data_IF_204827536577
#
_entry.id   IF_204827536577
#
_cell.length_a   1.000
_cell.length_b   1.000
_cell.length_c   1.000
_cell.angle_alpha   90.00
_cell.angle_beta   90.00
_cell.angle_gamma   90.00
#
_symmetry.space_group_name_H-M   'P 1'
#
loop_
_entity.id
_entity.type
_entity.pdbx_description
1 polymer ?
#
# COMPACT_ATOMS: atom_id res chain seq x y z
N UNK A 1 67.59 27.52 106.83
CA UNK A 1 66.24 26.76 107.66
C UNK A 1 65.22 27.34 107.63
N UNK A 2 64.07 27.47 107.18
CA UNK A 2 62.81 26.16 106.87
C UNK A 2 62.66 26.22 105.02
N UNK A 3 62.54 25.26 104.38
CA UNK A 3 61.56 23.92 103.93
C UNK A 3 60.37 25.01 103.70
N UNK A 4 59.39 24.88 102.93
CA UNK A 4 59.33 23.71 101.25
C UNK A 4 58.71 24.17 100.61
N UNK A 5 58.57 23.52 99.70
CA UNK A 5 58.28 22.28 99.05
C UNK A 5 58.09 22.28 97.68
N UNK A 6 58.24 20.56 96.70
CA UNK A 6 57.84 20.42 95.20
C UNK A 6 57.64 19.02 95.47
N UNK A 7 57.28 18.65 94.31
CA UNK A 7 57.09 18.93 93.17
C UNK A 7 55.77 18.37 92.29
N UNK A 8 55.97 18.53 90.67
CA UNK A 8 54.91 17.57 89.96
C UNK A 8 53.77 18.76 89.19
N UNK A 9 52.81 18.19 88.15
CA UNK A 9 53.03 17.71 86.72
C UNK A 9 52.80 17.92 85.84
N UNK A 10 53.28 17.42 84.69
CA UNK A 10 53.07 17.95 83.49
C UNK A 10 51.72 17.61 82.45
N UNK A 11 51.91 18.46 81.11
CA UNK A 11 50.51 18.51 80.19
C UNK A 11 49.81 17.40 80.62
N UNK A 12 48.39 17.64 79.62
CA UNK A 12 47.56 16.90 78.91
C UNK A 12 47.58 15.41 78.71
N UNK A 13 46.72 14.65 78.75
CA UNK A 13 46.54 13.68 77.54
C UNK A 13 44.93 13.26 78.00
N UNK A 14 43.94 14.61 77.59
CA UNK A 14 42.55 13.93 77.25
C UNK A 14 42.68 13.29 75.84
N UNK A 15 42.64 12.18 75.93
CA UNK A 15 42.33 10.81 74.54
C UNK A 15 40.98 11.33 74.03
N UNK A 16 40.92 12.95 73.71
CA UNK A 16 39.92 12.91 71.92
C UNK A 16 39.69 11.48 71.41
N UNK A 17 38.74 10.86 71.90
CA UNK A 17 38.43 9.72 71.02
C UNK A 17 37.78 10.39 69.42
N UNK A 18 38.82 10.88 68.81
CA UNK A 18 38.55 11.55 67.23
C UNK A 18 37.92 10.31 66.86
N UNK A 19 36.74 10.36 66.09
CA UNK A 19 36.04 9.07 64.77
C UNK A 19 37.26 9.30 64.33
N UNK A 20 37.70 8.33 63.71
CA UNK A 20 38.89 7.87 62.42
C UNK A 20 38.43 7.74 61.26
N UNK A 21 38.63 9.19 60.48
CA UNK A 21 37.97 9.92 59.39
C UNK A 21 37.73 8.50 58.59
N UNK A 22 36.59 8.31 58.16
CA UNK A 22 36.23 7.01 57.57
C UNK A 22 36.61 7.37 55.72
N UNK A 23 37.20 6.84 55.02
CA UNK A 23 37.79 7.18 53.78
C UNK A 23 36.61 6.29 52.71
N UNK A 24 35.56 7.37 52.37
CA UNK A 24 34.63 7.32 50.88
C UNK A 24 34.96 6.40 49.94
N UNK A 25 34.33 4.63 49.81
CA UNK A 25 34.53 3.91 49.41
C UNK A 25 33.33 3.76 48.08
N UNK A 26 33.34 4.18 46.72
CA UNK A 26 32.80 4.04 45.66
C UNK A 26 32.16 2.19 45.68
N UNK A 27 33.62 1.60 45.67
CA UNK A 27 33.31 0.08 45.98
C UNK A 27 32.47 -0.72 46.41
N UNK A 28 32.61 -0.42 48.18
CA UNK A 28 32.06 -0.43 49.18
C UNK A 28 30.63 -0.67 49.22
N UNK A 29 30.15 1.18 48.51
CA UNK A 29 29.11 1.25 48.34
C UNK A 29 28.18 0.39 47.51
N UNK A 30 29.24 0.29 46.29
CA UNK A 30 28.37 -0.67 44.98
C UNK A 30 28.21 -2.26 45.93
N UNK A 31 28.68 -2.57 46.62
CA UNK A 31 28.78 -3.98 47.29
C UNK A 31 27.11 -3.95 48.19
N UNK A 32 27.24 -3.16 49.42
CA UNK A 32 26.04 -2.73 50.39
C UNK A 32 24.72 -2.40 49.54
N UNK A 33 24.75 -1.75 47.99
CA UNK A 33 23.91 -1.53 47.87
C UNK A 33 23.24 -2.95 46.76
N UNK A 34 23.93 -3.71 46.12
CA UNK A 34 23.80 -4.69 45.98
C UNK A 34 23.38 -6.22 46.78
N UNK A 35 23.63 -5.80 47.95
CA UNK A 35 23.55 -6.94 48.94
C UNK A 35 22.27 -6.63 49.58
N UNK A 36 22.14 -5.34 49.77
CA UNK A 36 21.16 -4.99 51.26
C UNK A 36 20.06 -3.93 50.29
N UNK A 37 20.17 -3.20 49.63
CA UNK A 37 18.83 -2.33 49.13
C UNK A 37 18.53 -2.63 47.32
N UNK A 38 19.19 -3.82 46.65
CA UNK A 38 18.55 -4.12 45.91
C UNK A 38 17.76 -5.59 45.73
N UNK A 39 17.57 -5.65 46.71
CA UNK A 39 16.55 -6.60 47.34
C UNK A 39 14.79 -5.96 47.40
N UNK A 40 14.83 -4.98 47.40
CA UNK A 40 13.46 -3.90 47.68
C UNK A 40 13.41 -2.70 46.35
N UNK A 41 14.77 -2.42 45.87
CA UNK A 41 14.70 -1.66 44.71
C UNK A 41 15.58 -2.07 43.91
N UNK A 42 15.38 -1.68 42.21
CA UNK A 42 16.33 -1.99 41.45
C UNK A 42 17.55 -2.16 40.94
N UNK A 43 18.17 -3.57 40.98
CA UNK A 43 19.32 -3.70 41.32
C UNK A 43 20.67 -2.90 40.38
N UNK A 44 20.10 -2.13 39.25
CA UNK A 44 20.50 -1.27 38.64
C UNK A 44 19.81 0.22 39.32
N UNK A 45 20.63 1.18 40.10
CA UNK A 45 19.94 2.38 40.69
C UNK A 45 19.57 3.11 39.85
N UNK A 46 20.39 3.13 38.41
CA UNK A 46 19.85 4.43 37.66
C UNK A 46 18.46 4.51 36.74
N UNK A 47 17.61 3.24 37.36
CA UNK A 47 16.04 2.97 36.77
C UNK A 47 15.72 3.66 37.67
N UNK A 48 15.78 3.96 39.43
CA UNK A 48 14.85 4.76 40.68
C UNK A 48 15.23 5.70 40.44
N UNK A 49 15.14 6.52 39.32
CA UNK A 49 15.62 7.99 39.63
C UNK A 49 14.80 8.78 40.73
N UNK A 50 13.34 8.39 40.48
CA UNK A 50 12.51 9.19 41.42
C UNK A 50 12.37 8.82 43.69
N UNK A 51 13.34 7.81 43.57
CA UNK A 51 13.28 7.09 44.67
C UNK A 51 14.72 7.29 45.40
N UNK A 52 15.42 6.30 44.74
CA UNK A 52 17.17 5.81 44.81
C UNK A 52 17.92 6.55 44.79
N UNK A 53 17.78 7.57 43.83
CA UNK A 53 18.87 8.49 43.17
C UNK A 53 18.95 9.84 43.59
N UNK A 54 17.90 10.11 44.74
CA UNK A 54 17.89 11.51 45.44
C UNK A 54 19.18 11.19 46.78
N UNK A 55 19.46 10.26 47.14
CA UNK A 55 20.78 9.68 47.72
C UNK A 55 21.96 9.92 47.12
N UNK A 56 22.32 9.84 45.88
CA UNK A 56 23.59 10.48 45.29
C UNK A 56 24.55 11.82 46.24
N UNK A 57 25.17 11.53 46.42
CA UNK A 57 26.10 12.33 47.17
C UNK A 57 25.42 12.82 48.61
N UNK A 58 24.17 12.32 49.25
CA UNK A 58 23.79 12.60 49.99
C UNK A 58 22.91 11.72 51.21
N UNK A 59 23.67 10.99 51.95
CA UNK A 59 23.96 10.12 52.81
C UNK A 59 23.01 10.54 53.70
N UNK A 60 23.07 11.65 54.52
CA UNK A 60 21.91 12.33 55.27
C UNK A 60 20.67 11.85 54.61
N UNK A 61 20.23 12.16 53.45
CA UNK A 61 18.79 11.76 52.90
C UNK A 61 18.62 10.26 52.96
N UNK A 62 19.88 9.32 53.12
CA UNK A 62 19.61 7.97 52.84
C UNK A 62 19.52 7.54 54.67
N UNK A 63 20.13 8.18 55.13
CA UNK A 63 20.08 7.57 56.67
C UNK A 63 18.70 7.59 57.13
N UNK A 64 17.89 8.94 56.86
CA UNK A 64 17.03 9.76 57.39
C UNK A 64 15.73 8.56 56.67
N UNK A 65 15.75 8.18 55.67
CA UNK A 65 14.98 6.94 55.01
C UNK A 65 14.99 5.89 55.61
N UNK A 66 16.07 5.00 56.07
CA UNK A 66 16.28 3.91 57.23
C UNK A 66 15.97 4.15 58.55
N UNK A 67 16.02 5.60 59.05
CA UNK A 67 15.83 5.91 59.96
C UNK A 67 14.25 5.78 60.44
N UNK A 68 13.31 5.27 59.57
CA UNK A 68 11.82 5.22 59.41
C UNK A 68 11.37 6.18 58.92
N UNK A 69 11.67 7.14 57.60
CA UNK A 69 10.92 8.23 57.17
C UNK A 69 10.32 7.12 56.01
N UNK A 70 11.18 6.29 55.76
CA UNK A 70 10.29 5.17 54.39
C UNK A 70 10.11 3.99 55.52
N UNK A 71 8.65 4.07 55.63
CA UNK A 71 8.60 2.58 56.60
C UNK A 71 9.61 0.96 56.56
N UNK A 72 9.50 0.81 54.74
CA UNK A 72 9.92 -0.55 54.23
C UNK A 72 11.40 -0.34 54.95
N UNK A 73 12.06 0.93 54.47
CA UNK A 73 13.85 1.00 55.02
C UNK A 73 13.75 0.72 56.23
N UNK A 74 13.09 0.91 57.04
CA UNK A 74 13.54 0.69 58.32
C UNK A 74 14.31 -0.77 58.88
N UNK A 75 13.72 -1.90 58.05
CA UNK A 75 14.37 -3.39 58.22
C UNK A 75 16.32 -3.05 58.03
N UNK A 76 16.86 -1.91 57.55
CA UNK A 76 17.92 -1.81 57.32
C UNK A 76 18.94 -1.20 58.88
N UNK A 77 17.69 -0.36 59.69
CA UNK A 77 18.28 -0.01 60.90
C UNK A 77 19.10 -1.11 61.84
N UNK A 78 20.50 -0.72 61.82
CA UNK A 78 21.76 -1.11 62.91
C UNK A 78 22.03 -2.72 61.77
N UNK A 79 21.86 -2.44 60.43
CA UNK A 79 22.23 -3.64 59.39
C UNK A 79 22.95 -2.78 58.53
N UNK A 80 22.90 -2.01 58.18
CA UNK A 80 23.53 -0.69 57.46
C UNK A 80 24.21 0.25 58.41
N UNK A 81 25.96 -0.09 58.17
CA UNK A 81 26.18 1.32 59.37
C UNK A 81 26.50 2.39 58.33
N UNK A 82 26.51 3.75 59.12
CA UNK A 82 26.69 5.26 58.52
C UNK A 82 27.60 5.48 57.58
N UNK A 83 28.77 4.90 57.70
CA UNK A 83 29.85 4.56 56.79
C UNK A 83 29.46 3.58 55.56
N UNK A 84 28.61 2.95 55.86
CA UNK A 84 28.51 2.04 54.74
C UNK A 84 27.30 2.90 54.03
N UNK A 85 26.49 3.94 54.72
CA UNK A 85 25.51 4.36 54.11
C UNK A 85 26.43 6.15 53.30
N UNK A 86 27.71 6.43 53.80
CA UNK A 86 28.36 7.45 53.22
C UNK A 86 28.41 6.41 52.15
N UNK A 87 29.04 5.55 52.13
CA UNK A 87 30.06 4.91 50.80
C UNK A 87 28.78 4.48 49.72
N UNK A 88 27.92 4.28 50.10
CA UNK A 88 26.48 4.10 49.25
C UNK A 88 25.74 5.38 48.57
N UNK A 89 25.75 6.14 49.16
CA UNK A 89 25.73 7.90 48.47
C UNK A 89 26.86 8.03 47.82
N UNK A 90 28.00 8.14 47.92
CA UNK A 90 28.99 8.37 46.47
C UNK A 90 28.98 7.22 45.97
N UNK A 91 28.59 5.93 45.93
CA UNK A 91 28.06 4.59 44.89
C UNK A 91 27.37 5.54 44.04
N UNK A 92 26.02 5.92 44.82
CA UNK A 92 25.54 6.48 43.98
C UNK A 92 25.10 7.89 43.09
N UNK A 93 26.16 8.73 43.74
CA UNK A 93 27.10 10.35 43.40
C UNK A 93 27.83 9.44 42.06
N UNK A 94 28.43 8.51 42.27
CA UNK A 94 29.26 8.55 40.91
C UNK A 94 28.29 7.94 39.82
N UNK A 95 26.85 7.18 40.10
CA UNK A 95 26.58 7.45 38.87
C UNK A 95 25.66 8.28 38.57
N UNK A 96 25.87 9.52 38.59
CA UNK A 96 25.47 11.16 38.49
C UNK A 96 26.45 11.45 37.73
N UNK A 97 27.68 11.44 37.67
CA UNK A 97 28.89 11.36 36.87
C UNK A 97 29.75 12.14 36.89
N UNK A 98 30.08 12.86 38.50
CA UNK A 98 30.99 14.10 38.53
C UNK A 98 32.19 13.90 38.63
N UNK A 99 32.91 12.70 38.24
CA UNK A 99 34.31 12.46 37.84
C UNK A 99 34.41 11.84 37.11
N UNK A 100 33.96 11.14 36.18
CA UNK A 100 34.61 10.03 35.01
C UNK A 100 34.51 10.87 33.31
N UNK A 101 34.40 9.97 32.35
CA UNK A 101 34.72 10.18 31.02
C UNK A 101 33.07 10.10 30.51
N UNK A 102 32.39 10.96 30.28
CA UNK A 102 31.29 10.42 29.30
C UNK A 102 31.66 10.32 27.25
N UNK A 103 30.92 8.79 26.91
CA UNK A 103 31.33 8.54 26.27
C UNK A 103 30.50 8.06 25.24
N UNK A 104 29.75 8.68 24.07
CA UNK A 104 28.99 7.73 23.00
C UNK A 104 29.07 7.20 22.38
N UNK A 105 28.59 6.00 22.56
CA UNK A 105 28.87 5.23 21.48
C UNK A 105 27.92 5.25 19.52
N UNK A 106 28.19 5.86 18.75
CA UNK A 106 27.42 6.43 17.84
C UNK A 106 28.00 5.68 16.47
N UNK A 107 26.57 4.62 16.21
CA UNK A 107 27.16 4.19 14.78
C UNK A 107 27.84 5.04 13.09
N UNK A 108 29.02 4.49 13.05
CA UNK A 108 29.80 5.07 11.71
C UNK A 108 28.83 5.30 10.50
N UNK A 109 27.65 4.56 10.38
CA UNK A 109 27.49 4.64 9.27
C UNK A 109 25.53 4.52 9.11
N UNK A 110 24.78 4.69 8.55
CA UNK A 110 23.10 3.89 8.19
C UNK A 110 22.91 3.85 6.25
N UNK A 111 23.25 3.13 5.97
CA UNK A 111 22.54 2.47 4.80
C UNK A 111 21.40 2.23 4.41
N UNK A 112 20.93 2.62 3.39
CA UNK A 112 19.54 2.49 3.23
C UNK A 112 19.25 1.90 1.84
N UNK A 113 18.49 0.73 1.04
CA UNK A 113 18.03 0.21 0.22
C UNK A 113 17.37 1.00 -0.96
N UNK A 114 17.88 0.60 -2.35
CA UNK A 114 17.54 1.64 -3.31
C UNK A 114 15.71 2.03 -3.23
N UNK A 115 15.79 3.19 -2.93
CA UNK A 115 14.65 3.82 -2.86
C UNK A 115 14.11 4.72 -4.01
N UNK A 116 12.50 4.74 -4.45
CA UNK A 116 12.48 5.78 -5.59
C UNK A 116 11.80 6.59 -5.73
N UNK A 117 12.95 8.10 -6.43
CA UNK A 117 12.79 9.29 -6.54
C UNK A 117 11.67 9.79 -6.23
N UNK A 118 11.76 10.89 -5.28
CA UNK A 118 10.62 11.62 -4.59
C UNK A 118 9.71 10.89 -3.85
N UNK A 119 9.95 9.68 -3.30
CA UNK A 119 9.48 9.08 -2.37
C UNK A 119 10.17 8.49 -1.05
N UNK A 120 9.49 8.32 0.15
CA UNK A 120 10.53 8.21 1.18
C UNK A 120 10.44 6.82 1.93
N UNK A 121 11.28 6.53 2.26
CA UNK A 121 11.48 4.99 2.73
C UNK A 121 10.88 4.81 4.28
N UNK A 122 11.07 3.52 4.81
CA UNK A 122 11.07 3.22 6.38
C UNK A 122 11.91 4.30 6.66
N UNK A 123 11.66 4.38 7.92
CA UNK A 123 12.37 5.28 8.96
C UNK A 123 13.73 3.98 9.87
N UNK A 124 14.75 3.85 9.21
CA UNK A 124 15.56 3.36 10.75
C UNK A 124 16.18 3.52 11.52
N UNK A 125 15.77 2.68 12.75
CA UNK A 125 15.64 3.38 14.13
C UNK A 125 17.54 3.02 14.75
N UNK A 126 18.33 4.19 15.14
CA UNK A 126 19.37 4.07 15.37
C UNK A 126 19.44 3.92 17.15
N UNK A 127 20.56 3.49 17.43
CA UNK A 127 20.60 3.58 19.23
C UNK A 127 21.51 4.25 19.58
N UNK A 128 21.79 4.74 20.25
CA UNK A 128 22.92 6.06 20.67
C UNK A 128 23.31 5.84 22.01
N UNK A 129 24.50 5.31 22.83
CA UNK A 129 24.30 4.30 24.04
C UNK A 129 25.66 4.91 24.69
N UNK A 130 26.08 6.01 26.06
CA UNK A 130 26.76 6.22 26.76
C UNK A 130 27.57 4.94 27.18
N UNK A 131 28.52 4.83 26.52
CA UNK A 131 29.59 3.61 27.41
C UNK A 131 30.39 4.42 28.43
N UNK A 132 30.41 5.56 28.43
CA UNK A 132 31.76 6.08 29.43
C UNK A 132 30.95 6.25 30.85
N UNK A 133 31.59 6.35 31.84
CA UNK A 133 31.56 6.46 33.56
C UNK A 133 30.77 7.64 34.12
N UNK A 134 30.74 8.75 32.72
CA UNK A 134 29.72 10.16 33.40
C UNK A 134 28.72 10.14 32.87
N UNK A 135 27.82 11.19 32.86
CA UNK A 135 26.71 11.61 31.83
C UNK A 135 27.07 12.41 30.87
N UNK A 136 26.45 12.11 29.49
CA UNK A 136 26.65 13.25 28.38
C UNK A 136 25.28 13.62 28.00
N UNK A 137 25.44 14.80 28.02
CA UNK A 137 24.34 15.79 27.64
C UNK A 137 24.75 16.59 26.13
N UNK A 138 23.43 15.87 25.28
CA UNK A 138 23.38 16.07 23.83
C UNK A 138 22.97 17.22 23.53
N UNK A 139 23.54 18.35 22.64
CA UNK A 139 23.15 19.26 22.41
C UNK A 139 22.56 19.55 21.33
N UNK A 140 22.62 19.12 20.08
CA UNK A 140 22.15 18.32 18.75
C UNK A 140 22.27 17.28 18.39
N UNK A 141 21.20 17.16 17.25
CA UNK A 141 21.22 16.22 16.41
C UNK A 141 20.60 16.87 15.20
N UNK A 142 21.43 16.62 13.90
CA UNK A 142 20.82 17.51 12.29
C UNK A 142 21.75 16.56 11.73
N UNK A 143 20.99 16.69 10.72
CA UNK A 143 21.47 16.41 9.36
C UNK A 143 21.93 17.41 8.31
N UNK A 144 22.67 17.23 7.82
CA UNK A 144 23.68 18.04 6.56
C UNK A 144 22.95 18.22 5.16
N UNK A 145 21.29 16.91 5.31
CA UNK A 145 20.86 16.88 3.52
C UNK A 145 19.56 16.38 4.74
N UNK A 146 18.85 17.46 5.12
CA UNK A 146 17.76 16.90 5.85
C UNK A 146 16.20 16.87 4.69
N UNK A 147 16.81 17.05 3.22
CA UNK A 147 15.17 16.70 2.26
C UNK A 147 15.65 15.22 1.79
N UNK A 148 17.33 14.84 1.90
CA UNK A 148 16.80 13.15 1.51
C UNK A 148 17.35 12.15 2.71
N UNK A 149 17.54 12.72 3.15
CA UNK A 149 18.13 11.67 5.29
C UNK A 149 17.48 12.66 6.37
N UNK A 150 16.02 13.18 6.22
CA UNK A 150 15.62 13.36 7.81
C UNK A 150 15.17 12.70 8.77
N UNK A 151 15.78 13.42 9.85
CA UNK A 151 15.61 12.71 11.33
C UNK A 151 14.00 12.99 11.70
N UNK A 152 13.49 11.96 11.15
CA UNK A 152 11.96 11.67 11.83
C UNK A 152 11.13 11.16 12.64
N UNK A 153 12.68 11.34 13.90
CA UNK A 153 12.35 10.73 15.34
C UNK A 153 13.55 11.25 16.34
N UNK A 154 13.71 11.76 17.23
CA UNK A 154 14.52 12.14 18.13
C UNK A 154 14.44 12.25 19.35
N UNK A 155 14.86 11.29 20.27
CA UNK A 155 14.84 11.33 21.93
C UNK A 155 16.09 11.77 22.71
N UNK A 156 17.17 12.20 21.31
CA UNK A 156 18.35 12.26 22.40
C UNK A 156 18.64 13.76 22.47
N UNK A 157 17.11 14.60 22.98
CA UNK A 157 17.23 16.07 23.74
C UNK A 157 17.67 16.31 24.59
N UNK A 158 18.77 16.10 25.39
CA UNK A 158 19.23 15.92 26.79
C UNK A 158 20.06 15.14 27.41
N UNK A 159 20.13 14.70 28.59
CA UNK A 159 21.42 13.85 29.29
C UNK A 159 20.89 12.96 29.37
N UNK A 160 21.84 11.72 28.81
CA UNK A 160 21.98 10.54 28.48
C UNK A 160 22.94 10.38 29.68
N UNK A 161 22.29 9.73 30.75
CA UNK A 161 23.40 8.71 32.10
C UNK A 161 24.20 7.83 31.48
N UNK A 162 25.61 7.74 32.21
CA UNK A 162 26.41 6.86 32.07
C UNK A 162 25.38 5.36 31.81
N UNK A 163 26.04 3.95 31.06
CA UNK A 163 25.05 2.97 30.79
C UNK A 163 23.59 3.35 30.09
N UNK A 164 23.32 4.69 29.97
CA UNK A 164 21.81 4.68 29.13
C UNK A 164 22.35 4.77 27.81
N UNK A 165 21.18 5.05 27.26
CA UNK A 165 20.99 4.94 25.49
C UNK A 165 19.90 6.08 25.14
N UNK A 166 19.62 6.80 24.18
CA UNK A 166 18.71 7.50 23.74
C UNK A 166 18.67 6.90 21.75
N UNK A 167 17.45 6.75 21.34
CA UNK A 167 17.38 6.70 20.01
C UNK A 167 17.20 8.09 18.84
N UNK A 168 17.21 7.66 17.59
CA UNK A 168 16.93 8.25 16.50
C UNK A 168 16.20 7.63 15.55
N UNK A 169 15.54 8.54 14.70
CA UNK A 169 15.06 7.39 13.27
C UNK A 169 15.07 8.73 12.40
N UNK A 170 15.52 7.58 11.23
CA UNK A 170 15.90 8.45 10.00
C UNK A 170 15.30 7.68 9.04
N UNK A 171 14.82 8.40 7.90
CA UNK A 171 14.19 8.17 6.88
C UNK A 171 15.13 8.89 5.57
N UNK A 172 15.04 7.46 3.90
CA UNK A 172 15.50 8.26 3.14
C UNK A 172 14.83 8.46 1.86
N UNK A 173 15.10 9.52 1.19
CA UNK A 173 13.74 10.13 0.23
C UNK A 173 14.98 11.37 -0.88
N UNK A 174 15.52 9.97 -1.87
CA UNK A 174 16.61 10.48 -3.15
C UNK A 174 15.29 11.52 -3.24
N UNK A 175 16.23 12.86 -4.14
CA UNK A 175 15.44 13.68 -5.23
C UNK A 175 15.50 13.83 -6.26
N UNK A 176 17.02 13.07 -7.06
CA UNK A 176 17.31 12.14 -8.00
C UNK A 176 17.91 10.80 -7.86
N UNK A 177 17.84 9.84 -8.99
CA UNK A 177 18.85 9.07 -9.25
C UNK A 177 20.21 8.93 -8.80
N UNK A 178 20.61 7.60 -8.80
CA UNK A 178 22.03 7.39 -8.34
C UNK A 178 22.51 7.41 -6.59
N UNK A 179 23.47 7.42 -6.63
CA UNK A 179 23.73 7.28 -5.02
C UNK A 179 23.86 8.67 -4.42
N UNK A 180 23.50 8.90 -3.16
CA UNK A 180 22.98 9.58 -2.57
C UNK A 180 24.05 9.65 -1.24
N UNK A 181 24.21 10.42 -0.23
CA UNK A 181 24.90 10.54 0.47
C UNK A 181 23.95 12.15 1.27
N UNK A 182 24.50 11.59 2.84
CA UNK A 182 24.31 12.91 4.11
C UNK A 182 25.24 12.33 5.17
N UNK A 183 25.65 13.17 6.17
CA UNK A 183 25.98 13.21 7.25
C UNK A 183 25.38 13.60 8.55
N UNK A 184 24.88 12.59 9.07
CA UNK A 184 23.99 13.23 10.69
C UNK A 184 24.87 13.23 11.62
N UNK A 185 25.09 14.70 12.57
CA UNK A 185 25.96 15.04 13.41
C UNK A 185 25.35 15.13 14.67
N UNK A 186 25.72 14.52 15.42
CA UNK A 186 25.69 14.70 16.87
C UNK A 186 26.38 15.15 17.68
N UNK A 187 26.51 16.28 18.82
CA UNK A 187 26.69 17.71 19.18
C UNK A 187 26.59 16.60 21.00
N UNK A 188 27.67 16.78 21.77
CA UNK A 188 27.19 16.70 22.92
C UNK A 188 28.71 17.07 23.70
N UNK A 189 28.49 16.93 25.39
CA UNK A 189 29.20 17.18 26.02
C UNK A 189 30.37 15.49 26.04
N UNK A 190 30.35 14.89 25.53
CA UNK A 190 30.96 13.62 25.54
C UNK A 190 32.38 13.90 24.52
N UNK A 191 33.48 12.59 25.31
CA UNK A 191 34.70 12.20 24.27
C UNK A 191 34.59 12.31 22.95
N UNK A 192 34.75 12.70 21.89
CA UNK A 192 35.03 12.63 20.53
C UNK A 192 33.87 13.83 20.00
N UNK A 193 32.97 14.27 20.80
CA UNK A 193 32.13 15.03 20.10
C UNK A 193 32.74 16.24 19.12
N UNK A 194 32.24 16.50 18.32
CA UNK A 194 30.95 16.06 17.49
C UNK A 194 31.04 15.16 17.17
N UNK A 195 30.16 14.03 17.48
CA UNK A 195 30.22 12.40 16.59
C UNK A 195 29.24 12.64 15.25
N UNK A 196 29.66 11.17 14.22
CA UNK A 196 28.84 11.51 12.37
C UNK A 196 28.52 10.13 12.20
N UNK A 197 27.19 9.97 11.93
CA UNK A 197 26.69 8.65 11.30
C UNK A 197 26.97 9.33 9.39
N UNK A 198 27.28 8.70 8.54
CA UNK A 198 27.36 9.11 7.15
C UNK A 198 26.33 7.99 6.96
N UNK A 199 24.72 9.04 6.08
CA UNK A 199 24.25 8.03 5.31
C UNK A 199 24.40 7.99 4.16
N UNK A 200 24.09 7.26 3.24
CA UNK A 200 23.83 6.60 2.55
C UNK A 200 22.58 5.72 1.84
N UNK A 201 22.40 6.10 0.60
CA UNK A 201 21.21 5.15 -0.17
C UNK A 201 21.14 5.34 -1.87
N UNK A 202 20.44 5.15 -2.65
CA UNK A 202 20.74 4.72 -4.09
C UNK A 202 18.90 5.30 -4.72
N UNK A 203 19.13 6.49 -5.56
CA UNK A 203 17.75 6.84 -5.75
C UNK A 203 17.63 5.79 -7.67
N UNK A 204 16.63 5.61 -7.16
CA UNK A 204 15.98 4.49 -8.52
C UNK A 204 14.97 5.51 -9.39
N UNK A 205 15.01 5.64 -10.83
CA UNK A 205 14.10 6.15 -11.34
C UNK A 205 12.52 5.59 -11.21
N UNK A 206 11.61 6.54 -10.97
CA UNK A 206 10.39 5.69 -11.58
C UNK A 206 10.06 4.99 -12.63
N UNK A 207 9.16 3.36 -12.33
CA UNK A 207 9.17 3.03 -12.85
C UNK A 207 7.99 3.52 -14.29
N UNK A 208 7.92 3.87 -15.84
CA UNK A 208 7.06 3.79 -16.76
C UNK A 208 6.18 3.68 -16.29
N UNK A 209 5.13 4.75 -16.89
CA UNK A 209 3.98 4.42 -16.19
C UNK A 209 3.36 3.21 -17.38
N UNK A 210 2.22 2.80 -16.33
CA UNK A 210 1.56 1.81 -17.18
C UNK A 210 0.99 2.16 -18.87
N UNK A 211 1.24 0.86 -19.43
CA UNK A 211 0.41 1.28 -21.21
C UNK A 211 -1.37 1.92 -20.88
N UNK A 212 -1.58 2.87 -21.67
CA UNK A 212 -3.34 3.18 -21.65
C UNK A 212 -3.65 1.88 -21.74
N UNK A 213 -5.12 1.78 -21.03
CA UNK A 213 -6.13 0.66 -21.45
C UNK A 213 -6.29 0.88 -22.58
N UNK A 214 -6.70 -0.98 -23.40
CA UNK A 214 -6.82 -0.95 -24.64
C UNK A 214 -8.95 0.13 -24.96
N UNK A 215 -9.14 0.13 -26.28
CA UNK A 215 -9.89 1.07 -26.17
C UNK A 215 -11.13 0.36 -25.85
N UNK A 216 -12.39 0.72 -25.36
CA UNK A 216 -13.95 -0.08 -24.90
C UNK A 216 -14.08 -0.63 -26.35
N UNK A 217 -15.01 -1.98 -26.46
CA UNK A 217 -15.33 -2.72 -28.28
C UNK A 217 -16.58 -1.82 -27.77
N UNK A 218 -16.15 -1.67 -29.15
CA UNK A 218 -17.45 -0.34 -30.15
C UNK A 218 -19.10 -1.15 -29.73
N UNK A 219 -19.77 -0.31 -29.07
CA UNK A 219 -21.19 -0.58 -29.17
C UNK A 219 -21.51 -1.80 -29.85
N UNK A 220 -22.17 -2.73 -29.72
CA UNK A 220 -23.19 -3.42 -30.33
C UNK A 220 -24.35 -3.22 -30.19
N UNK A 221 -25.44 -3.78 -31.03
CA UNK A 221 -26.97 -3.83 -31.19
C UNK A 221 -27.36 -5.54 -31.05
N UNK A 222 -28.08 -6.00 -29.99
CA UNK A 222 -28.55 -7.42 -30.44
C UNK A 222 -30.16 -7.47 -31.67
N UNK A 223 -29.80 -8.03 -32.46
CA UNK A 223 -31.02 -8.46 -33.51
C UNK A 223 -31.87 -9.69 -32.98
N UNK A 224 -32.99 -9.67 -32.83
CA UNK A 224 -33.60 -10.60 -32.45
C UNK A 224 -34.36 -11.56 -33.57
N UNK A 225 -34.55 -12.07 -33.58
CA UNK A 225 -35.37 -13.24 -34.76
C UNK A 225 -36.54 -13.55 -33.48
N UNK A 226 -37.65 -13.07 -34.85
CA UNK A 226 -38.78 -13.54 -34.21
C UNK A 226 -39.78 -14.78 -35.21
N UNK A 227 -40.46 -15.31 -34.73
CA UNK A 227 -41.13 -16.29 -35.65
C UNK A 227 -42.77 -15.94 -35.63
N UNK A 228 -43.65 -16.01 -37.03
CA UNK A 228 -45.27 -16.24 -36.60
C UNK A 228 -45.16 -17.48 -37.73
N UNK A 229 -46.29 -18.39 -36.60
CA UNK A 229 -46.54 -19.82 -37.21
C UNK A 229 -47.59 -19.93 -37.73
N UNK A 230 -48.53 -18.86 -38.15
CA UNK A 230 -49.21 -18.70 -38.93
C UNK A 230 -49.40 -18.84 -40.43
N UNK A 231 -47.95 -18.34 -40.99
CA UNK A 231 -47.47 -18.04 -42.14
C UNK A 231 -46.40 -19.58 -42.23
N UNK A 232 -45.81 -19.70 -41.03
CA UNK A 232 -44.45 -20.19 -41.37
C UNK A 232 -43.38 -19.33 -41.74
N UNK A 233 -43.15 -17.98 -40.87
CA UNK A 233 -42.14 -16.66 -41.73
C UNK A 233 -41.49 -16.27 -40.29
N UNK A 234 -40.20 -16.01 -40.43
CA UNK A 234 -39.26 -15.24 -39.34
C UNK A 234 -38.88 -13.68 -39.88
N UNK A 235 -38.59 -13.40 -38.62
CA UNK A 235 -38.32 -11.27 -39.25
C UNK A 235 -37.69 -11.42 -38.12
N UNK A 236 -37.01 -10.47 -38.33
CA UNK A 236 -35.15 -10.42 -37.18
C UNK A 236 -35.27 -8.55 -37.44
N UNK A 237 -34.75 -8.48 -35.99
CA UNK A 237 -34.67 -6.67 -36.02
C UNK A 237 -33.59 -6.12 -34.85
N UNK A 238 -33.01 -5.48 -34.29
CA UNK A 238 -32.32 -4.25 -33.99
C UNK A 238 -33.19 -2.96 -33.60
N UNK A 239 -34.41 -2.90 -33.94
CA UNK A 239 -34.73 -2.07 -33.76
C UNK A 239 -35.59 -1.67 -32.60
N UNK A 240 -34.89 -0.90 -31.48
CA UNK A 240 -35.53 -1.23 -30.06
C UNK A 240 -37.35 -0.87 -30.19
N UNK A 241 -37.75 0.16 -30.84
CA UNK A 241 -39.17 0.68 -31.12
C UNK A 241 -40.31 -0.79 -31.72
N UNK A 242 -39.29 -1.20 -32.95
CA UNK A 242 -40.24 -2.61 -33.36
C UNK A 242 -40.34 -3.58 -32.50
N UNK A 243 -39.29 -3.81 -31.63
CA UNK A 243 -39.02 -5.33 -30.80
C UNK A 243 -40.13 -4.90 -29.74
N UNK A 244 -40.41 -3.85 -29.40
CA UNK A 244 -41.18 -3.00 -28.00
C UNK A 244 -43.04 -3.38 -29.10
N UNK A 245 -42.73 -2.92 -30.23
CA UNK A 245 -44.45 -3.35 -30.98
C UNK A 245 -44.48 -4.96 -31.27
N UNK A 246 -43.58 -5.45 -31.29
CA UNK A 246 -43.96 -7.05 -31.44
C UNK A 246 -43.74 -7.77 -30.08
N UNK A 247 -43.23 -7.34 -29.25
CA UNK A 247 -43.18 -7.89 -27.96
C UNK A 247 -44.81 -7.78 -27.35
N UNK A 248 -45.23 -6.69 -27.85
CA UNK A 248 -46.72 -6.40 -27.05
C UNK A 248 -47.64 -6.94 -27.82
N UNK A 249 -47.61 -7.63 -29.09
CA UNK A 249 -48.17 -8.13 -29.92
C UNK A 249 -49.37 -8.92 -28.84
N UNK A 250 -50.63 -9.40 -29.30
CA UNK A 250 -51.57 -10.22 -29.06
C UNK A 250 -50.94 -11.35 -29.41
N UNK A 251 -51.94 -12.63 -28.42
CA UNK A 251 -51.37 -13.74 -28.57
C UNK A 251 -51.88 -14.69 -30.15
N UNK A 252 -50.75 -15.10 -31.08
CA UNK A 252 -51.18 -15.60 -32.43
C UNK A 252 -50.39 -14.80 -33.68
N UNK A 253 -49.42 -13.57 -33.06
CA UNK A 253 -48.79 -12.70 -33.70
C UNK A 253 -47.41 -13.21 -34.09
N UNK A 254 -46.38 -12.86 -34.12
CA UNK A 254 -44.83 -12.49 -33.64
C UNK A 254 -44.21 -13.02 -32.60
N UNK A 255 -43.48 -14.13 -32.47
CA UNK A 255 -43.13 -14.84 -30.99
C UNK A 255 -41.30 -14.87 -31.57
N UNK A 256 -40.92 -13.82 -30.32
CA UNK A 256 -39.33 -14.26 -30.01
C UNK A 256 -38.73 -15.78 -30.41
N UNK A 257 -37.76 -16.39 -31.05
CA UNK A 257 -37.81 -17.72 -31.36
C UNK A 257 -36.62 -18.13 -30.07
N UNK A 258 -36.11 -16.70 -29.59
CA UNK A 258 -34.79 -17.13 -28.44
C UNK A 258 -33.55 -17.25 -29.36
N UNK A 259 -33.21 -16.74 -30.63
CA UNK A 259 -32.39 -16.51 -31.52
C UNK A 259 -31.84 -14.80 -31.87
N UNK A 260 -30.62 -14.70 -31.65
CA UNK A 260 -30.22 -13.78 -31.59
C UNK A 260 -28.67 -13.26 -32.10
N UNK A 261 -28.54 -12.54 -32.98
CA UNK A 261 -27.25 -12.28 -33.26
C UNK A 261 -26.66 -10.78 -33.13
N UNK A 262 -25.25 -10.33 -33.00
CA UNK A 262 -24.86 -9.01 -32.20
C UNK A 262 -24.86 -7.88 -34.23
N UNK A 263 -24.82 -6.86 -34.44
CA UNK A 263 -24.86 -6.18 -35.29
C UNK A 263 -24.40 -4.83 -34.93
N UNK A 264 -23.39 -3.78 -35.76
CA UNK A 264 -23.10 -2.43 -35.47
C UNK A 264 -24.22 -1.18 -35.65
N UNK A 265 -24.77 -0.25 -34.91
CA UNK A 265 -25.77 0.38 -34.67
C UNK A 265 -25.52 1.67 -35.50
N UNK A 266 -24.21 1.82 -35.77
CA UNK A 266 -23.81 2.71 -36.30
C UNK A 266 -22.75 2.35 -37.66
N UNK A 267 -22.72 3.05 -38.80
CA UNK A 267 -21.72 2.57 -39.80
C UNK A 267 -19.78 2.64 -39.19
N UNK A 268 -19.25 1.86 -39.18
CA UNK A 268 -17.66 1.53 -38.39
C UNK A 268 -17.09 1.24 -39.82
N UNK A 269 -15.28 1.92 -40.31
CA UNK A 269 -14.88 1.44 -41.16
C UNK A 269 -14.56 0.11 -41.19
N UNK A 270 -15.28 -0.27 -42.77
CA UNK A 270 -14.91 -1.83 -43.31
C UNK A 270 -16.90 -2.25 -43.19
N UNK A 271 -17.62 -1.38 -42.51
CA UNK A 271 -18.61 -1.94 -42.15
C UNK A 271 -19.66 -1.43 -43.38
N UNK A 272 -20.63 -2.63 -43.95
CA UNK A 272 -21.57 -2.42 -44.98
C UNK A 272 -22.83 -2.03 -44.52
N UNK A 273 -23.88 -1.15 -44.96
CA UNK A 273 -25.55 -0.45 -44.63
C UNK A 273 -26.06 -2.16 -44.88
N UNK A 274 -27.15 -2.54 -44.31
CA UNK A 274 -27.95 -3.81 -44.24
C UNK A 274 -29.27 -3.03 -44.38
N UNK A 275 -29.85 -2.95 -45.88
CA UNK A 275 -31.10 -2.08 -46.01
C UNK A 275 -32.52 -3.20 -45.66
N UNK A 276 -33.28 -2.50 -45.71
CA UNK A 276 -34.37 -3.69 -44.95
C UNK A 276 -35.96 -3.08 -46.28
N UNK A 277 -36.31 -4.06 -47.19
CA UNK A 277 -37.69 -4.10 -48.01
C UNK A 277 -38.37 -4.57 -47.49
N UNK A 278 -39.67 -4.12 -47.30
CA UNK A 278 -41.04 -4.56 -46.54
C UNK A 278 -42.09 -5.16 -48.72
N UNK A 279 -42.25 -6.51 -48.61
CA UNK A 279 -42.97 -7.26 -50.05
C UNK A 279 -44.50 -7.14 -49.41
N UNK A 280 -44.83 -6.16 -50.74
CA UNK A 280 -46.52 -6.40 -50.36
C UNK A 280 -47.19 -7.63 -50.90
N UNK A 281 -48.56 -7.84 -50.05
CA UNK A 281 -49.39 -8.91 -50.15
C UNK A 281 -48.96 -9.71 -51.60
N UNK A 282 -49.21 -9.12 -52.32
CA UNK A 282 -49.30 -9.49 -53.78
C UNK A 282 -47.67 -10.26 -54.46
N UNK A 283 -46.88 -9.84 -53.19
CA UNK A 283 -45.25 -10.18 -53.46
C UNK A 283 -45.18 -10.81 -52.51
N UNK A 284 -46.05 -11.76 -51.28
CA UNK A 284 -45.97 -12.43 -50.42
C UNK A 284 -45.92 -12.13 -49.30
N UNK A 285 -46.35 -10.55 -48.75
CA UNK A 285 -46.23 -10.23 -47.82
C UNK A 285 -45.17 -10.55 -46.71
N UNK A 286 -43.65 -10.13 -46.79
CA UNK A 286 -43.15 -10.18 -45.94
C UNK A 286 -41.41 -9.69 -46.16
N UNK A 287 -40.43 -9.80 -45.76
CA UNK A 287 -39.46 -8.57 -45.45
C UNK A 287 -38.23 -9.69 -46.29
N UNK A 288 -36.94 -8.87 -47.27
CA UNK A 288 -35.55 -8.79 -47.38
C UNK A 288 -34.75 -8.10 -46.72
N UNK A 289 -33.68 -8.08 -46.36
CA UNK A 289 -32.60 -7.13 -45.95
C UNK A 289 -31.66 -7.75 -46.96
N UNK A 290 -31.31 -6.63 -47.27
CA UNK A 290 -29.89 -6.44 -48.19
C UNK A 290 -28.62 -6.19 -48.02
N UNK A 291 -27.48 -6.83 -48.04
CA UNK A 291 -26.11 -7.04 -47.33
C UNK A 291 -25.25 -5.81 -47.30
N UNK A 292 -26.11 -4.82 -48.42
CA UNK A 292 -25.00 -4.40 -48.88
C UNK A 292 -25.79 -3.10 -49.77
N UNK A 293 -25.34 -1.56 -49.82
CA UNK A 293 -25.40 -0.71 -50.88
C UNK A 293 -26.01 -0.92 -52.13
N UNK A 294 -24.83 -1.81 -52.67
CA UNK A 294 -24.79 -2.07 -53.98
C UNK A 294 -25.85 -3.54 -54.10
N UNK A 295 -26.34 -4.05 -53.28
CA UNK A 295 -27.40 -5.29 -53.15
C UNK A 295 -28.52 -4.50 -53.46
N UNK A 296 -28.66 -3.87 -52.29
CA UNK A 296 -30.15 -2.44 -52.38
C UNK A 296 -30.32 -1.82 -53.33
N UNK A 297 -29.70 -1.71 -54.13
CA UNK A 297 -29.85 -0.55 -55.34
C UNK A 297 -30.36 -1.70 -56.48
N UNK A 298 -29.38 -2.38 -56.75
CA UNK A 298 -30.16 -3.68 -57.65
C UNK A 298 -31.17 -4.66 -57.35
N UNK A 299 -31.46 -4.65 -56.28
CA UNK A 299 -33.07 -5.32 -56.05
C UNK A 299 -34.01 -4.50 -55.83
N UNK A 300 -33.74 -3.21 -55.74
CA UNK A 300 -34.58 -2.24 -55.66
C UNK A 300 -35.04 -1.38 -57.10
N UNK A 301 -34.01 -1.54 -58.10
CA UNK A 301 -34.24 -1.28 -59.35
C UNK A 301 -34.47 -2.77 -60.47
N UNK A 302 -34.74 -4.01 -59.56
CA UNK A 302 -35.31 -4.79 -60.09
C UNK A 302 -37.04 -5.25 -60.12
N UNK A 303 -36.91 -4.39 -58.32
CA UNK A 303 -38.11 -4.54 -58.04
C UNK A 303 -38.84 -3.11 -57.29
N UNK A 304 -39.29 -2.33 -58.11
CA UNK A 304 -39.61 -1.30 -58.11
C UNK A 304 -41.03 -1.58 -57.14
N UNK A 305 -42.28 -2.56 -57.00
CA UNK A 305 -43.09 -3.09 -56.36
C UNK A 305 -43.03 -3.05 -55.10
N UNK A 306 -41.46 -2.91 -54.48
CA UNK A 306 -41.43 -3.14 -53.06
C UNK A 306 -41.02 -1.91 -52.25
N UNK A 307 -41.21 -1.99 -51.24
CA UNK A 307 -41.67 -0.84 -50.54
C UNK A 307 -39.80 -0.79 -49.46
N UNK A 308 -39.11 0.05 -49.90
CA UNK A 308 -37.88 0.33 -48.99
C UNK A 308 -38.02 0.95 -48.28
N UNK A 309 -37.83 0.32 -46.74
CA UNK A 309 -38.66 0.69 -45.84
C UNK A 309 -37.27 1.69 -45.14
N UNK A 310 -35.81 1.25 -45.01
CA UNK A 310 -34.89 2.23 -44.89
C UNK A 310 -33.74 1.41 -45.72
N UNK A 311 -32.70 2.41 -45.90
CA UNK A 311 -31.04 1.97 -46.55
C UNK A 311 -30.32 1.51 -45.58
N UNK A 312 -30.35 1.53 -44.06
CA UNK A 312 -29.83 0.91 -43.40
C UNK A 312 -30.06 0.60 -41.72
N UNK A 313 -31.24 -0.11 -41.84
CA UNK A 313 -31.86 -0.92 -40.43
C UNK A 313 -30.78 -1.29 -39.16
N UNK A 314 -29.41 -1.63 -40.10
CA UNK A 314 -28.28 -1.79 -39.14
C UNK A 314 -27.22 -2.05 -39.96
N UNK A 315 -25.82 -2.43 -39.13
CA UNK A 315 -24.83 -2.54 -39.97
C UNK A 315 -24.04 -3.50 -39.47
N UNK A 316 -23.23 -4.18 -40.39
CA UNK A 316 -22.52 -5.70 -40.67
C UNK A 316 -21.12 -6.08 -41.77
N UNK A 317 -20.25 -6.73 -41.54
CA UNK A 317 -19.01 -6.42 -42.05
C UNK A 317 -19.34 -8.02 -43.02
N UNK A 318 -18.56 -7.61 -44.55
CA UNK A 318 -19.32 -8.46 -45.70
C UNK A 318 -18.00 -9.66 -45.86
N UNK A 319 -18.11 -11.05 -46.17
CA UNK A 319 -16.86 -11.77 -45.82
C UNK A 319 -16.81 -11.63 -47.46
N UNK A 320 -14.93 -11.75 -47.24
CA UNK A 320 -14.30 -11.82 -48.11
C UNK A 320 -14.56 -13.28 -48.70
N UNK A 321 -14.93 -13.25 -49.81
CA UNK A 321 -14.83 -14.55 -50.62
C UNK A 321 -16.10 -16.33 -49.82
N UNK A 322 -16.90 -15.54 -48.74
CA UNK A 322 -17.77 -16.17 -48.18
C UNK A 322 -17.06 -16.71 -46.95
N UNK A 323 -15.76 -15.77 -46.55
CA UNK A 323 -15.39 -16.31 -45.63
C UNK A 323 -14.84 -15.06 -44.42
N UNK A 324 -15.91 -14.62 -43.15
CA UNK A 324 -15.67 -13.96 -41.82
C UNK A 324 -14.51 -14.10 -41.50
N UNK A 325 -13.94 -12.26 -41.28
CA UNK A 325 -12.79 -12.23 -40.58
C UNK A 325 -12.88 -12.61 -38.97
N UNK A 326 -11.74 -12.93 -38.50
CA UNK A 326 -11.22 -13.71 -37.51
C UNK A 326 -11.67 -12.69 -36.03
N UNK A 327 -12.80 -13.39 -35.71
CA UNK A 327 -13.77 -12.36 -34.61
C UNK A 327 -15.05 -12.50 -34.58
N UNK A 328 -15.47 -11.68 -36.00
CA UNK A 328 -16.89 -12.28 -36.77
C UNK A 328 -17.65 -13.44 -36.51
N UNK A 329 -18.67 -13.41 -36.02
CA UNK A 329 -19.68 -14.79 -36.54
C UNK A 329 -20.21 -14.77 -38.46
N UNK A 330 -20.57 -15.41 -38.59
CA UNK A 330 -21.00 -16.09 -39.80
C UNK A 330 -22.34 -15.57 -39.69
N UNK A 331 -23.10 -14.57 -40.40
CA UNK A 331 -24.79 -15.01 -40.71
C UNK A 331 -24.77 -15.44 -42.14
N UNK A 332 -25.67 -16.53 -41.83
CA UNK A 332 -26.81 -17.28 -43.40
C UNK A 332 -27.66 -16.48 -43.99
N UNK A 333 -28.33 -16.14 -44.88
CA UNK A 333 -29.51 -16.05 -45.55
C UNK A 333 -30.03 -17.97 -46.12
N UNK A 334 -31.46 -17.80 -45.98
CA UNK A 334 -31.72 -18.62 -46.47
C UNK A 334 -33.66 -17.80 -47.14
N UNK A 335 -34.06 -18.11 -48.16
CA UNK A 335 -34.96 -17.63 -49.16
C UNK A 335 -36.30 -19.24 -49.14
N UNK A 336 -37.51 -19.15 -48.59
CA UNK A 336 -38.42 -20.35 -48.69
C UNK A 336 -38.33 -20.65 -50.52
N UNK A 337 -38.53 -19.67 -51.24
CA UNK A 337 -39.36 -19.62 -52.60
C UNK A 337 -40.59 -20.42 -52.72
N UNK A 338 -41.32 -20.31 -51.59
CA UNK A 338 -42.60 -20.39 -51.96
C UNK A 338 -43.57 -19.21 -51.97
N UNK A 339 -44.40 -19.26 -52.84
CA UNK A 339 -45.15 -18.12 -53.16
C UNK A 339 -45.67 -16.85 -52.33
N UNK A 340 -45.57 -17.65 -50.91
CA UNK A 340 -45.75 -16.45 -49.54
C UNK A 340 -43.79 -15.78 -48.92
N UNK A 341 -43.44 -16.15 -49.92
CA UNK A 341 -41.76 -15.47 -49.81
C UNK A 341 -41.17 -15.22 -48.36
N UNK A 342 -40.60 -16.18 -47.88
CA UNK A 342 -40.14 -15.78 -46.59
C UNK A 342 -38.30 -16.10 -46.06
N UNK A 343 -37.34 -14.35 -46.25
CA UNK A 343 -36.12 -14.82 -45.87
C UNK A 343 -36.11 -15.05 -44.53
N UNK A 344 -35.06 -16.19 -43.88
CA UNK A 344 -34.62 -16.30 -42.66
C UNK A 344 -33.16 -15.95 -42.69
N UNK A 345 -32.32 -15.09 -41.10
CA UNK A 345 -31.46 -14.86 -41.09
C UNK A 345 -30.83 -15.47 -39.74
N UNK A 346 -29.71 -16.46 -39.66
CA UNK A 346 -29.13 -16.85 -38.65
C UNK A 346 -27.52 -16.96 -38.51
N UNK A 347 -27.23 -16.78 -37.62
CA UNK A 347 -25.51 -16.90 -36.97
C UNK A 347 -25.70 -18.81 -36.99
N UNK A 348 -26.78 -19.86 -36.88
CA UNK A 348 -26.66 -21.18 -36.66
C UNK A 348 -26.80 -22.11 -37.72
N UNK A 349 -25.40 -22.99 -38.17
CA UNK A 349 -25.37 -23.05 -39.01
C UNK A 349 -26.29 -24.67 -39.35
N UNK A 350 -26.23 -24.83 -38.64
CA UNK A 350 -27.15 -26.37 -38.69
C UNK A 350 -28.33 -25.89 -38.74
N UNK A 351 -29.18 -24.85 -38.27
CA UNK A 351 -30.33 -24.20 -38.77
C UNK A 351 -30.90 -23.65 -40.49
N UNK A 352 -29.14 -23.61 -41.26
CA UNK A 352 -29.70 -23.43 -42.13
C UNK A 352 -29.57 -24.34 -43.15
N UNK A 353 -28.60 -25.34 -42.31
CA UNK A 353 -28.51 -26.96 -43.30
C UNK A 353 -29.62 -27.41 -43.56
N UNK A 354 -30.70 -27.82 -42.44
CA UNK A 354 -32.29 -27.36 -41.63
C UNK A 354 -32.99 -27.46 -42.93
N UNK A 355 -33.06 -26.09 -42.62
CA UNK A 355 -33.89 -25.09 -43.81
C UNK A 355 -33.73 -25.51 -45.04
N UNK A 356 -32.70 -25.71 -46.04
CA UNK A 356 -32.08 -26.38 -46.91
C UNK A 356 -32.52 -27.42 -47.33
N UNK A 357 -32.70 -28.71 -46.10
CA UNK A 357 -32.98 -30.07 -46.66
C UNK A 357 -34.78 -29.86 -46.15
N UNK A 358 -35.63 -29.16 -45.82
CA UNK A 358 -36.96 -28.56 -46.38
C UNK A 358 -37.00 -28.04 -47.64
N UNK A 359 -36.29 -27.86 -48.41
CA UNK A 359 -36.22 -26.81 -49.68
C UNK A 359 -36.15 -25.70 -49.68
N UNK A 360 -35.58 -25.00 -48.88
CA UNK A 360 -34.86 -23.41 -48.99
C UNK A 360 -34.01 -23.36 -49.30
N UNK A 361 -33.45 -22.19 -50.13
CA UNK A 361 -32.53 -21.96 -51.06
C UNK A 361 -31.69 -20.96 -50.07
N UNK A 362 -30.55 -21.46 -49.79
CA UNK A 362 -29.27 -20.72 -49.16
C UNK A 362 -28.71 -19.59 -50.23
N UNK A 363 -28.32 -18.18 -49.15
CA UNK A 363 -27.97 -17.31 -50.27
C UNK A 363 -26.67 -16.68 -49.69
N UNK A 364 -25.67 -16.39 -50.35
CA UNK A 364 -24.38 -15.56 -49.58
C UNK A 364 -23.15 -15.93 -51.02
N UNK A 365 -21.98 -15.10 -50.13
CA UNK A 365 -21.00 -15.54 -50.96
C UNK A 365 -19.69 -17.11 -50.69
N UNK A 366 -19.10 -17.30 -51.47
CA UNK A 366 -18.31 -18.79 -51.16
C UNK A 366 -19.06 -20.04 -50.92
N UNK A 367 -17.92 -21.52 -50.85
CA UNK A 367 -18.33 -22.22 -50.57
C UNK A 367 -19.73 -22.52 -49.42
N UNK A 368 -19.62 -21.51 -48.16
CA UNK A 368 -20.75 -21.60 -47.30
C UNK A 368 -21.54 -20.78 -47.10
N UNK A 369 -21.85 -20.20 -48.20
CA UNK A 369 -23.11 -19.16 -48.45
C UNK A 369 -23.06 -18.59 -47.32
N UNK A 370 -21.96 -17.87 -46.98
CA UNK A 370 -22.09 -16.40 -46.17
C UNK A 370 -22.79 -15.25 -46.25
N UNK A 371 -23.97 -14.59 -46.08
CA UNK A 371 -24.42 -13.37 -46.42
C UNK A 371 -23.00 -12.05 -45.57
N UNK A 372 -23.07 -12.06 -45.02
CA UNK A 372 -22.78 -11.16 -43.77
C UNK A 372 -21.87 -11.70 -42.57
N UNK A 373 -21.08 -10.85 -41.91
CA UNK A 373 -20.45 -11.38 -41.11
C UNK A 373 -20.86 -10.23 -39.78
N UNK A 374 -21.13 -10.95 -38.40
CA UNK A 374 -21.60 -10.30 -37.39
C UNK A 374 -20.55 -9.71 -36.12
N UNK A 375 -20.19 -8.65 -35.59
CA UNK A 375 -20.00 -8.33 -34.17
C UNK A 375 -19.98 -9.93 -33.52
N UNK A 376 -19.05 -10.16 -32.47
CA UNK A 376 -18.74 -11.27 -31.24
C UNK A 376 -19.78 -10.89 -30.60
#
# INVERSE_FOLDING_TARGET
>A
MPRRRSPFLALLAALLWMPVAHAVSVGNGKSVYATWCAQCHNANPRQDLGSVMFGANYAPGIQLAIDGRVPDMSILQGVVSASDVDDVAAYLGSLQGSGGTGTLNVPSALNFASQEVGTQSSATQLTIANTGSASVSIFSVSSNNLAEFPVTGNNCTGTVIAGGNCKIKVAFMPSASGARGGTITIASSGTGSPQSIVASGSGTAAPPPPPPPPPPPAPTAAVIEYYWAARDHYFITSAAAEIAALDAAAPGGWIRTGRTFKTLPAPQTGSSSVCRFYLPAQYGDSHFYGRSAAECDVTHAANPGFFYESPAVMYMDLPTLGVCATGTVPVYRVFSARVDTNHRYTTDRAIRDLMVAQGWLAEGDGPDLVVMCAPP
#
